data_IF_772624295869
#
_entry.id   IF_772624295869
#
_cell.length_a   1.000
_cell.length_b   1.000
_cell.length_c   1.000
_cell.angle_alpha   90.00
_cell.angle_beta   90.00
_cell.angle_gamma   90.00
#
_symmetry.space_group_name_H-M   'P 1'
#
loop_
_entity.id
_entity.type
_entity.pdbx_description
1 polymer ?
#
# COMPACT_ATOMS: atom_id res chain seq x y z
N UNK A 1 -15.71 -1.48 -3.65
CA UNK A 1 -14.52 -1.97 -4.78
C UNK A 1 -13.25 -1.71 -3.74
N UNK A 2 -12.19 -2.53 -3.46
CA UNK A 2 -10.75 -1.66 -3.15
C UNK A 2 -9.67 -2.66 -3.96
N UNK A 3 -8.50 -1.44 -4.39
CA UNK A 3 -7.28 -1.40 -5.13
C UNK A 3 -6.56 -1.80 -3.91
N UNK A 4 -5.72 -3.03 -3.66
CA UNK A 4 -4.68 -3.10 -2.22
C UNK A 4 -3.33 -3.81 -3.44
N UNK A 5 -2.29 -2.59 -3.62
CA UNK A 5 -1.42 -2.80 -4.09
C UNK A 5 -0.15 -3.06 -3.04
N UNK A 6 0.66 -4.23 -3.13
CA UNK A 6 1.92 -4.90 -2.85
C UNK A 6 2.58 -4.07 -3.19
N UNK A 7 3.55 -3.30 -2.03
CA UNK A 7 4.61 -2.12 -2.12
C UNK A 7 5.94 -2.92 -1.89
N UNK A 8 6.99 -3.05 -2.57
CA UNK A 8 8.31 -3.88 -2.31
C UNK A 8 9.40 -2.99 -2.43
N UNK A 9 9.07 -1.73 -3.53
CA UNK A 9 10.16 -0.67 -3.96
C UNK A 9 9.34 0.36 -4.14
N UNK A 10 10.35 1.48 -5.01
CA UNK A 10 9.60 2.70 -5.29
C UNK A 10 9.18 2.78 -6.44
N UNK A 11 9.07 1.78 -7.33
CA UNK A 11 8.66 1.66 -8.57
C UNK A 11 6.84 1.02 -8.22
N UNK A 12 6.75 0.19 -7.55
CA UNK A 12 5.40 0.14 -7.56
C UNK A 12 4.59 1.12 -6.54
N UNK A 13 5.08 2.15 -6.13
CA UNK A 13 3.90 3.43 -5.92
C UNK A 13 3.67 4.12 -7.11
N UNK A 14 4.48 4.05 -7.95
CA UNK A 14 4.15 4.28 -9.63
C UNK A 14 2.79 3.64 -10.05
N UNK A 15 3.37 2.38 -10.40
CA UNK A 15 2.33 1.24 -10.68
C UNK A 15 1.08 1.58 -9.76
N UNK A 16 1.18 1.71 -8.54
CA UNK A 16 -0.47 2.08 -7.52
C UNK A 16 -0.77 3.36 -8.45
N UNK A 17 -0.31 4.52 -8.45
CA UNK A 17 -0.94 5.27 -9.64
C UNK A 17 -1.64 5.04 -10.90
N UNK A 18 -0.95 4.09 -11.28
CA UNK A 18 -1.55 4.00 -12.76
C UNK A 18 -2.79 2.59 -12.59
N UNK A 19 -2.80 2.27 -11.49
CA UNK A 19 -3.62 0.82 -11.29
C UNK A 19 -4.84 1.32 -10.47
N UNK A 20 -4.44 3.03 -9.76
CA UNK A 20 -5.47 3.62 -9.41
C UNK A 20 -6.40 4.42 -10.49
N UNK A 21 -5.99 4.46 -11.70
CA UNK A 21 -6.86 5.58 -12.52
C UNK A 21 -8.01 4.03 -13.65
N UNK A 22 -7.45 3.11 -13.09
CA UNK A 22 -8.16 2.15 -13.37
C UNK A 22 -9.33 1.56 -12.88
N UNK A 23 -9.58 1.93 -11.83
CA UNK A 23 -10.55 1.38 -11.12
C UNK A 23 -11.94 2.84 -10.64
N UNK A 24 -13.31 2.41 -10.60
CA UNK A 24 -13.90 3.17 -9.60
C UNK A 24 -13.58 4.69 -8.58
N UNK A 25 -13.94 5.83 -9.11
CA UNK A 25 -13.62 7.10 -8.32
C UNK A 25 -14.15 6.33 -6.55
N UNK A 26 -15.26 5.36 -6.38
CA UNK A 26 -15.54 5.33 -5.04
C UNK A 26 -14.46 4.05 -4.35
N UNK A 27 -13.57 3.68 -5.18
CA UNK A 27 -12.54 2.80 -4.70
C UNK A 27 -11.69 2.70 -3.85
N UNK A 28 -11.36 1.94 -2.69
CA UNK A 28 -10.74 2.45 -1.79
C UNK A 28 -9.40 2.01 -2.11
N UNK A 29 -8.43 2.65 -2.08
CA UNK A 29 -7.16 2.59 -2.56
C UNK A 29 -5.86 2.26 -1.55
N UNK A 30 -5.80 1.15 -1.23
CA UNK A 30 -4.32 0.76 -0.38
C UNK A 30 -3.08 0.57 -0.59
N UNK A 31 -1.94 0.76 0.16
CA UNK A 31 -0.82 0.52 0.23
C UNK A 31 -0.05 -0.84 0.99
N UNK A 32 0.35 -1.54 0.64
CA UNK A 32 0.49 -2.46 1.56
C UNK A 32 1.95 -2.74 1.58
N UNK A 33 2.71 -2.77 2.64
CA UNK A 33 4.27 -2.91 2.38
C UNK A 33 4.24 -4.66 1.91
N UNK A 34 5.27 -5.00 1.39
CA UNK A 34 5.67 -6.46 1.31
C UNK A 34 6.44 -6.50 2.74
N UNK A 35 5.94 -7.95 2.73
CA UNK A 35 6.42 -8.24 4.46
C UNK A 35 7.34 -8.64 4.80
N UNK A 36 8.61 -9.13 3.90
CA UNK A 36 10.07 -9.25 3.40
C UNK A 36 10.59 -7.97 3.88
N UNK A 37 10.32 -6.97 3.31
CA UNK A 37 11.16 -5.66 3.18
C UNK A 37 10.49 -4.21 3.87
N UNK A 38 9.58 -4.82 4.95
CA UNK A 38 8.47 -4.04 5.34
C UNK A 38 9.32 -3.14 6.28
N UNK A 39 10.62 -3.09 7.28
CA UNK A 39 11.50 -2.05 7.31
C UNK A 39 11.38 -0.82 6.77
N UNK A 40 11.74 -1.50 5.51
CA UNK A 40 12.63 -0.75 4.78
C UNK A 40 11.59 0.10 3.71
N UNK A 41 10.14 -0.06 3.63
CA UNK A 41 9.18 0.29 2.62
C UNK A 41 8.62 0.79 3.61
N UNK A 42 8.10 0.45 4.93
CA UNK A 42 7.13 1.10 5.38
C UNK A 42 7.59 2.80 5.63
N UNK A 43 8.34 3.07 5.80
CA UNK A 43 8.65 5.04 5.90
C UNK A 43 8.28 5.48 4.63
N UNK A 44 8.84 4.52 3.45
CA UNK A 44 8.16 4.97 2.21
C UNK A 44 6.82 4.94 2.03
N UNK A 45 6.25 4.04 1.84
CA UNK A 45 4.75 4.00 2.54
C UNK A 45 3.89 5.51 3.18
N UNK A 46 4.67 5.55 3.91
CA UNK A 46 3.78 6.50 4.84
C UNK A 46 4.50 8.26 4.64
N UNK A 47 5.53 8.21 3.90
CA UNK A 47 5.73 9.59 3.70
C UNK A 47 4.62 9.68 2.05
N UNK A 48 4.51 8.70 1.19
CA UNK A 48 4.04 8.63 0.46
C UNK A 48 2.27 9.19 0.43
N UNK A 49 1.95 8.60 1.53
CA UNK A 49 0.42 8.55 1.79
C UNK A 49 0.33 10.38 2.65
N UNK A 50 0.92 10.11 3.28
CA UNK A 50 1.23 12.08 3.71
C UNK A 50 0.62 12.68 2.66
N UNK A 51 1.36 12.35 1.58
CA UNK A 51 1.47 13.68 0.67
C UNK A 51 0.25 13.24 -0.28
N UNK A 52 -0.36 11.95 -0.58
CA UNK A 52 -1.35 11.46 -1.32
C UNK A 52 -2.24 10.85 -0.45
N UNK A 53 -3.35 12.06 -0.23
CA UNK A 53 -4.55 11.05 0.98
C UNK A 53 -5.64 10.11 0.71
N UNK A 54 -5.44 9.85 -0.57
CA UNK A 54 -6.29 9.42 -1.19
C UNK A 54 -5.87 7.59 -0.99
N UNK A 55 -4.53 7.66 -0.36
CA UNK A 55 -3.67 5.92 -0.23
C UNK A 55 -4.32 6.31 1.29
N UNK A 56 -4.60 4.41 1.78
CA UNK A 56 -4.50 4.18 2.81
C UNK A 56 -3.15 3.52 3.59
N UNK A 57 -3.04 2.94 4.24
CA UNK A 57 -1.80 2.29 4.74
C UNK A 57 -2.67 0.70 5.35
N UNK A 58 -2.13 -0.12 4.45
CA UNK A 58 -2.72 -1.50 4.98
C UNK A 58 -1.83 -2.64 5.61
N UNK A 59 -2.07 -3.09 6.76
CA UNK A 59 -1.13 -3.48 7.54
C UNK A 59 -1.57 -4.78 7.57
N UNK A 60 -0.60 -6.15 7.49
CA UNK A 60 -1.36 -7.99 7.53
C UNK A 60 -0.85 -8.46 9.53
N UNK A 61 -1.77 -7.42 10.47
CA UNK A 61 -1.90 -7.56 11.27
C UNK A 61 -1.83 -9.17 12.03
N UNK A 62 -2.41 -10.10 11.64
CA UNK A 62 -1.78 -11.46 11.47
C UNK A 62 -0.52 -11.86 11.59
N UNK A 63 0.50 -11.17 10.90
CA UNK A 63 1.84 -11.87 10.57
C UNK A 63 2.51 -10.44 11.89
N UNK A 64 1.88 -10.33 12.68
CA UNK A 64 2.74 -9.39 13.85
C UNK A 64 1.92 -10.43 15.17
N UNK A 65 0.86 -10.83 14.68
CA UNK A 65 0.42 -12.24 16.01
C UNK A 65 0.55 -13.20 15.61
N UNK A 66 1.51 -13.70 14.95
CA UNK A 66 2.00 -14.93 14.70
C UNK A 66 0.97 -15.89 14.45
N UNK A 67 -0.17 -15.55 13.68
CA UNK A 67 -1.24 -15.91 13.65
C UNK A 67 -1.77 -16.66 12.11
N UNK A 68 -2.00 -17.62 11.48
CA UNK A 68 -1.60 -18.49 10.14
C UNK A 68 -3.24 -17.33 9.30
#
# INVERSE_FOLDING_TARGET
DELKVIVYNKDDLRFAEEQAQKVNKDCILYLQPEWSRREKVMPLIVDYVMEHPKWRVSLQTHKYLNIP
#
